data_IF_812061023030
#
_entry.id   IF_812061023030
#
_cell.length_a   1.000
_cell.length_b   1.000
_cell.length_c   1.000
_cell.angle_alpha   90.00
_cell.angle_beta   90.00
_cell.angle_gamma   90.00
#
_symmetry.space_group_name_H-M   'P 1'
#
loop_
_entity.id
_entity.type
_entity.pdbx_description
1 polymer ?
#
# COMPACT_ATOMS: atom_id res chain seq x y z
N UNK A 1 29.43 -3.26 -0.94
CA UNK A 1 29.13 -4.62 -1.30
C UNK A 1 28.95 -5.00 -2.71
N UNK A 2 29.55 -6.06 -2.65
CA UNK A 2 30.31 -7.12 -3.60
C UNK A 2 29.09 -6.99 -5.09
N UNK A 3 29.74 -6.24 -6.28
CA UNK A 3 28.59 -7.12 -7.40
C UNK A 3 28.43 -8.11 -7.76
N UNK A 4 29.22 -9.31 -7.48
CA UNK A 4 29.31 -10.75 -7.43
C UNK A 4 27.95 -10.90 -6.37
N UNK A 5 28.37 -10.73 -5.51
CA UNK A 5 27.64 -11.15 -4.46
C UNK A 5 26.01 -10.92 -4.94
N UNK A 6 25.86 -9.59 -4.99
CA UNK A 6 24.39 -9.03 -5.41
C UNK A 6 23.86 -10.08 -6.49
N UNK A 7 24.77 -10.01 -7.59
CA UNK A 7 24.04 -10.94 -9.12
C UNK A 7 23.79 -12.32 -8.59
N UNK A 8 24.71 -13.15 -7.53
CA UNK A 8 24.64 -14.42 -6.79
C UNK A 8 23.38 -14.36 -6.13
N UNK A 9 22.95 -13.58 -5.67
CA UNK A 9 21.43 -13.31 -4.46
C UNK A 9 20.43 -13.06 -5.55
N UNK A 10 20.42 -12.60 -6.70
CA UNK A 10 19.33 -12.38 -7.43
C UNK A 10 18.96 -13.97 -8.25
N UNK A 11 20.06 -14.36 -8.61
CA UNK A 11 20.18 -15.57 -9.61
C UNK A 11 19.40 -16.71 -8.81
N UNK A 12 19.77 -16.44 -7.34
CA UNK A 12 19.55 -17.83 -6.11
C UNK A 12 17.91 -17.31 -5.52
N UNK A 13 17.50 -16.09 -6.16
CA UNK A 13 16.29 -15.79 -4.99
C UNK A 13 15.63 -15.18 -6.66
N UNK A 14 14.78 -16.24 -7.67
CA UNK A 14 14.07 -16.11 -8.81
C UNK A 14 12.67 -15.48 -8.00
N UNK A 15 12.55 -15.43 -6.81
CA UNK A 15 11.27 -14.99 -6.46
C UNK A 15 11.25 -13.12 -6.32
N UNK A 16 12.67 -12.84 -6.09
CA UNK A 16 12.89 -11.27 -5.73
C UNK A 16 12.69 -10.69 -7.48
N UNK A 17 13.40 -11.07 -8.14
CA UNK A 17 13.11 -10.65 -9.47
C UNK A 17 11.55 -10.97 -10.13
N UNK A 18 11.04 -11.77 -10.03
CA UNK A 18 9.52 -11.61 -10.37
C UNK A 18 8.52 -10.98 -9.45
N UNK A 19 9.00 -11.18 -8.66
CA UNK A 19 8.46 -9.90 -7.41
C UNK A 19 9.02 -8.66 -7.57
N UNK A 20 9.32 -7.92 -7.61
CA UNK A 20 9.80 -6.45 -8.22
C UNK A 20 9.00 -6.35 -9.81
N UNK A 21 9.28 -7.61 -10.44
CA UNK A 21 8.86 -7.27 -11.88
C UNK A 21 7.09 -6.95 -12.31
N UNK A 22 6.47 -8.37 -11.18
CA UNK A 22 5.58 -8.05 -11.22
C UNK A 22 4.70 -6.54 -10.94
N UNK A 23 5.56 -6.15 -9.90
CA UNK A 23 4.91 -5.23 -8.69
C UNK A 23 5.23 -3.92 -9.98
N UNK A 24 6.52 -3.98 -10.32
CA UNK A 24 6.50 -2.42 -11.20
C UNK A 24 6.09 -2.60 -12.53
N UNK A 25 5.66 -3.76 -13.26
CA UNK A 25 4.26 -4.26 -14.24
C UNK A 25 3.26 -3.26 -13.45
N UNK A 26 2.52 -4.10 -12.41
CA UNK A 26 1.41 -3.49 -12.09
C UNK A 26 1.22 -1.41 -11.42
N UNK A 27 2.53 -1.21 -10.62
CA UNK A 27 2.19 -0.07 -10.10
C UNK A 27 2.78 1.13 -10.46
N UNK A 28 3.64 0.68 -12.03
CA UNK A 28 4.57 1.78 -12.07
C UNK A 28 3.44 3.04 -12.83
N UNK A 29 2.18 3.15 -13.24
CA UNK A 29 1.13 4.42 -13.15
C UNK A 29 1.34 5.01 -11.87
N UNK A 30 1.04 4.16 -10.51
CA UNK A 30 0.76 4.98 -9.50
C UNK A 30 2.67 5.66 -9.33
N UNK A 31 3.56 4.96 -9.37
CA UNK A 31 4.99 5.24 -9.43
C UNK A 31 5.45 6.21 -10.11
N UNK A 32 5.01 6.44 -11.28
CA UNK A 32 5.51 7.49 -12.19
C UNK A 32 4.61 8.47 -12.62
N UNK A 33 3.14 7.94 -12.77
CA UNK A 33 2.30 9.36 -12.65
C UNK A 33 1.82 10.16 -11.54
N UNK A 34 2.13 9.09 -10.71
CA UNK A 34 1.15 9.67 -9.18
C UNK A 34 -0.01 9.80 -9.40
N UNK A 35 -0.47 9.16 -9.71
CA UNK A 35 -1.98 8.62 -9.94
C UNK A 35 -2.35 7.80 -8.62
N UNK A 36 -4.05 8.52 -8.11
CA UNK A 36 -4.41 7.70 -6.46
C UNK A 36 -5.43 7.03 -6.98
N UNK A 37 -6.21 6.55 -6.16
CA UNK A 37 -7.06 5.76 -6.41
C UNK A 37 -7.90 6.16 -6.17
N UNK A 38 -8.43 6.18 -6.95
CA UNK A 38 -10.12 7.43 -6.90
C UNK A 38 -11.44 6.80 -7.15
N UNK A 39 -11.71 5.80 -6.35
CA UNK A 39 -12.78 4.96 -6.91
C UNK A 39 -13.66 4.80 -5.94
N UNK A 40 -14.87 4.69 -5.69
CA UNK A 40 -15.85 3.98 -4.56
C UNK A 40 -16.02 5.29 -3.33
N UNK A 41 -15.43 4.31 -2.54
CA UNK A 41 -15.26 4.53 -1.11
C UNK A 41 -13.70 5.40 -0.83
N UNK A 42 -13.07 4.84 -1.54
CA UNK A 42 -11.51 5.69 -1.37
C UNK A 42 -11.56 7.17 -1.80
N UNK A 43 -12.21 7.57 -3.21
CA UNK A 43 -12.64 9.05 -3.18
C UNK A 43 -13.69 9.72 -2.16
N UNK A 44 -14.60 9.10 -1.63
CA UNK A 44 -15.54 9.84 -1.14
C UNK A 44 -15.15 9.61 0.30
N UNK A 45 -13.99 8.95 0.83
CA UNK A 45 -14.24 8.69 2.62
C UNK A 45 -12.44 9.19 2.55
N UNK A 46 -12.06 8.05 2.27
CA UNK A 46 -10.17 7.64 2.80
C UNK A 46 -9.64 8.86 2.18
N UNK A 47 -10.13 9.76 0.96
CA UNK A 47 -8.75 10.66 0.60
C UNK A 47 -9.25 12.40 1.60
N UNK A 48 -10.72 12.36 1.85
CA UNK A 48 -10.85 13.25 2.60
C UNK A 48 -10.50 13.46 4.04
N UNK A 49 -10.21 11.90 4.20
CA UNK A 49 -10.07 11.65 5.78
C UNK A 49 -8.55 11.65 5.70
N UNK A 50 -7.92 11.60 5.11
CA UNK A 50 -6.36 10.89 4.73
C UNK A 50 -5.68 12.36 4.64
N UNK A 51 -6.58 13.64 3.80
CA UNK A 51 -6.37 15.10 4.16
C UNK A 51 -6.45 15.67 5.63
N UNK A 52 -7.64 15.12 6.25
CA UNK A 52 -7.81 15.83 7.32
C UNK A 52 -6.74 15.36 8.25
N UNK A 53 -5.86 14.24 8.31
CA UNK A 53 -5.03 13.57 9.43
C UNK A 53 -3.27 14.33 8.79
N UNK A 54 -3.74 14.63 7.36
CA UNK A 54 -2.23 15.07 7.12
C UNK A 54 -2.34 16.28 7.70
N UNK A 55 -3.33 17.44 7.60
CA UNK A 55 -3.99 18.75 8.08
C UNK A 55 -3.80 18.83 9.72
N UNK A 56 -3.99 17.42 10.29
CA UNK A 56 -3.88 17.56 11.26
C UNK A 56 -2.34 17.63 11.94
N UNK A 57 -1.83 16.42 11.43
CA UNK A 57 -0.19 16.66 11.51
C UNK A 57 0.63 17.65 11.17
N UNK A 58 0.06 18.74 10.30
CA UNK A 58 0.84 19.22 9.98
C UNK A 58 0.71 20.72 10.89
N UNK A 59 -0.08 20.72 11.57
CA UNK A 59 -0.56 21.62 12.72
C UNK A 59 -0.24 21.17 14.11
N UNK A 60 0.77 20.24 13.99
CA UNK A 60 0.93 19.14 15.20
C UNK A 60 0.12 19.02 15.95
N UNK A 61 -1.33 18.61 16.10
CA UNK A 61 -2.36 18.10 16.68
C UNK A 61 -3.15 16.42 16.27
N UNK A 62 -3.98 16.42 17.31
CA UNK A 62 -4.76 15.14 16.51
C UNK A 62 -5.93 15.56 16.42
N UNK A 63 -6.18 14.35 14.97
CA UNK A 63 -7.44 14.49 14.55
C UNK A 63 -8.80 13.67 15.19
N UNK A 64 -8.82 14.57 16.62
CA UNK A 64 -9.70 14.06 17.01
C UNK A 64 -11.37 13.99 16.82
N UNK A 65 -11.48 14.91 16.12
CA UNK A 65 -13.03 15.43 16.01
C UNK A 65 -12.74 16.19 14.55
N UNK A 66 -13.94 15.79 13.51
CA UNK A 66 -13.78 16.46 12.41
C UNK A 66 -15.45 17.05 12.25
N UNK A 67 -15.52 18.13 12.05
CA UNK A 67 -17.29 18.69 11.88
C UNK A 67 -17.63 18.97 10.56
N UNK A 68 -16.55 17.78 9.72
CA UNK A 68 -17.23 17.80 7.73
C UNK A 68 -18.04 17.05 8.03
N UNK A 69 -18.19 15.78 8.64
CA UNK A 69 -18.91 14.68 8.15
C UNK A 69 -19.79 14.36 9.26
N UNK A 70 -21.44 14.09 9.30
CA UNK A 70 -22.14 14.02 9.19
C UNK A 70 -22.43 14.63 10.84
N UNK A 71 -22.70 15.77 10.71
CA UNK A 71 -22.79 17.42 11.38
C UNK A 71 -21.72 16.98 12.62
N UNK A 72 -20.38 16.26 12.35
CA UNK A 72 -19.47 16.12 14.06
C UNK A 72 -19.57 15.06 13.88
N UNK A 73 -17.91 14.18 13.84
CA UNK A 73 -17.92 13.04 13.86
C UNK A 73 -16.23 12.71 14.46
N UNK A 74 -16.55 11.84 15.72
CA UNK A 74 -15.41 11.40 16.36
C UNK A 74 -13.90 10.98 15.34
N UNK A 75 -13.55 11.19 14.74
CA UNK A 75 -12.01 10.55 13.37
C UNK A 75 -11.60 9.66 13.92
N UNK A 76 -11.06 9.86 14.89
CA UNK A 76 -9.66 9.24 16.21
C UNK A 76 -10.69 7.82 16.26
N UNK A 77 -11.40 8.04 16.87
CA UNK A 77 -12.19 6.92 17.44
C UNK A 77 -12.55 5.94 16.01
N UNK A 78 -13.08 6.61 15.05
CA UNK A 78 -12.89 5.15 14.03
C UNK A 78 -12.03 4.42 13.63
N UNK A 79 -10.68 4.82 13.61
CA UNK A 79 -9.74 3.94 13.77
C UNK A 79 -9.38 3.62 12.37
N UNK A 80 -10.23 3.72 11.66
CA UNK A 80 -9.69 3.16 9.94
C UNK A 80 -9.14 4.18 9.32
N UNK A 81 -9.09 5.43 9.82
CA UNK A 81 -8.05 6.52 9.26
C UNK A 81 -6.41 6.36 9.87
N UNK A 82 -6.61 5.18 10.82
CA UNK A 82 -5.46 4.86 11.01
C UNK A 82 -4.29 6.39 11.62
N UNK A 83 -5.05 7.10 12.40
CA UNK A 83 -3.79 8.39 12.80
C UNK A 83 -2.93 8.11 13.82
N UNK A 84 -2.59 6.29 14.23
CA UNK A 84 -1.78 6.50 15.14
C UNK A 84 -1.23 5.26 14.64
N UNK A 85 -1.22 4.71 13.78
CA UNK A 85 -0.26 3.99 12.78
C UNK A 85 0.91 4.62 12.66
N UNK A 86 2.10 4.08 12.98
CA UNK A 86 3.48 4.58 12.61
C UNK A 86 3.90 5.09 11.77
N UNK A 87 3.80 4.14 10.56
CA UNK A 87 3.73 4.30 8.89
C UNK A 87 2.71 5.57 7.92
N UNK A 88 1.85 5.21 8.98
CA UNK A 88 0.90 6.90 8.79
C UNK A 88 1.33 7.97 9.09
N UNK A 89 1.23 8.05 10.41
CA UNK A 89 2.70 9.21 10.68
C UNK A 89 3.27 10.07 9.95
N UNK A 90 4.38 8.83 9.95
CA UNK A 90 5.52 9.21 8.91
C UNK A 90 5.16 9.85 7.76
N UNK A 91 4.27 9.20 6.50
CA UNK A 91 3.75 9.18 5.34
C UNK A 91 3.71 10.69 5.63
N UNK A 92 2.60 10.90 5.88
CA UNK A 92 1.64 12.12 6.16
C UNK A 92 1.84 12.92 6.49
N UNK A 93 2.78 12.98 7.72
CA UNK A 93 4.11 14.10 7.99
C UNK A 93 4.54 14.64 7.07
N UNK A 94 5.65 13.96 6.04
CA UNK A 94 6.30 14.12 5.20
C UNK A 94 6.25 14.62 3.82
N UNK A 95 4.93 13.97 3.52
CA UNK A 95 4.57 13.83 1.90
C UNK A 95 3.41 14.64 1.90
N UNK A 96 2.72 15.11 0.61
CA UNK A 96 1.67 15.14 0.19
C UNK A 96 0.44 14.12 0.16
N UNK A 97 -0.91 14.88 0.87
CA UNK A 97 -1.74 13.51 1.44
C UNK A 97 -1.88 12.37 0.27
N UNK A 98 -1.78 13.06 -0.70
CA UNK A 98 -2.75 11.88 -1.75
C UNK A 98 -1.20 10.81 -2.01
N UNK A 99 -0.23 11.49 -2.07
CA UNK A 99 0.92 10.65 -2.56
C UNK A 99 1.35 9.60 -1.39
N UNK A 100 1.18 9.86 0.25
CA UNK A 100 1.07 9.59 1.30
C UNK A 100 -0.04 8.57 1.31
N UNK A 101 -0.90 8.71 1.09
CA UNK A 101 -2.34 7.73 0.81
C UNK A 101 -1.92 6.69 -0.57
N UNK A 102 -1.23 6.99 -1.78
CA UNK A 102 -0.72 5.87 -2.52
C UNK A 102 -0.10 4.82 -1.89
N UNK A 103 1.47 5.59 -1.76
CA UNK A 103 2.66 4.94 -1.50
C UNK A 103 2.28 4.23 0.25
N UNK A 104 1.24 4.57 1.37
CA UNK A 104 0.67 3.83 1.97
C UNK A 104 0.30 2.50 1.69
N UNK A 105 -0.45 2.16 0.55
CA UNK A 105 -0.65 1.21 0.08
C UNK A 105 0.04 0.15 -0.77
N UNK A 106 1.08 0.79 -1.09
CA UNK A 106 1.50 0.35 -2.06
C UNK A 106 2.73 -0.16 -0.86
N UNK A 107 3.13 0.58 -0.19
CA UNK A 107 4.21 -0.23 0.99
C UNK A 107 3.30 -2.07 1.91
N UNK A 108 1.93 -1.58 2.23
CA UNK A 108 1.29 -2.82 2.05
C UNK A 108 1.26 -3.81 1.98
N UNK A 109 0.75 -3.34 0.53
CA UNK A 109 0.72 -4.56 -0.66
C UNK A 109 2.71 -4.94 -0.70
N UNK A 110 3.62 -4.70 -0.83
CA UNK A 110 4.82 -5.26 -0.95
C UNK A 110 4.74 -6.31 0.22
N UNK A 111 4.93 -5.24 1.59
CA UNK A 111 4.84 -6.17 2.54
C UNK A 111 4.46 -7.50 2.92
N UNK A 112 2.93 -7.53 2.61
CA UNK A 112 1.62 -8.56 2.80
C UNK A 112 2.77 -9.64 1.58
N UNK A 113 3.50 -10.02 0.85
CA UNK A 113 4.13 -10.06 -0.17
C UNK A 113 5.18 -10.91 0.51
N UNK A 114 5.97 -9.91 0.78
CA UNK A 114 7.15 -10.22 1.65
C UNK A 114 6.99 -11.31 2.94
N UNK A 115 5.63 -11.40 3.60
CA UNK A 115 5.47 -11.80 5.02
C UNK A 115 5.03 -13.61 4.05
N UNK A 116 3.99 -12.88 3.55
CA UNK A 116 3.03 -14.47 2.50
C UNK A 116 4.23 -15.55 1.73
N UNK A 117 5.34 -14.74 1.26
CA UNK A 117 6.55 -15.49 1.43
C UNK A 117 7.27 -16.12 1.96
N UNK A 118 7.76 -15.43 3.10
CA UNK A 118 8.11 -15.77 4.37
C UNK A 118 7.10 -17.34 4.79
N UNK A 119 6.36 -17.09 5.46
CA UNK A 119 4.96 -17.75 5.57
C UNK A 119 5.91 -19.18 4.96
N UNK A 120 5.06 -19.15 3.88
CA UNK A 120 5.11 -20.31 2.94
C UNK A 120 6.17 -21.11 2.57
N UNK A 121 7.36 -20.54 2.84
CA UNK A 121 9.15 -21.18 3.29
C UNK A 121 9.08 -21.78 4.24
N UNK A 122 8.51 -21.51 5.20
CA UNK A 122 8.40 -21.78 6.62
C UNK A 122 7.99 -23.00 6.86
N UNK A 123 6.48 -23.12 5.93
CA UNK A 123 5.66 -24.22 6.16
C UNK A 123 6.49 -25.43 5.00
N UNK A 124 7.65 -25.08 4.49
CA UNK A 124 8.27 -26.20 3.60
C UNK A 124 7.89 -26.46 2.59
N UNK A 125 7.35 -25.40 1.73
CA UNK A 125 6.94 -24.75 0.05
C UNK A 125 8.28 -24.76 -0.76
N UNK A 126 7.84 -25.08 -1.86
CA UNK A 126 9.47 -24.81 -2.63
C UNK A 126 9.55 -23.14 -2.86
N UNK A 127 10.77 -22.82 -3.71
CA UNK A 127 10.77 -21.36 -3.80
C UNK A 127 9.91 -21.51 -5.02
N UNK A 128 9.76 -21.87 -5.97
CA UNK A 128 9.04 -21.25 -7.22
C UNK A 128 7.61 -22.09 -6.81
N UNK A 129 6.95 -22.75 -5.53
CA UNK A 129 5.57 -22.23 -5.32
C UNK A 129 5.01 -21.60 -4.46
N UNK A 130 6.21 -21.46 -3.70
CA UNK A 130 5.62 -20.34 -3.10
C UNK A 130 5.88 -18.38 -3.67
N UNK A 131 6.34 -18.21 -4.78
CA UNK A 131 6.12 -17.68 -5.55
C UNK A 131 4.57 -17.43 -6.47
N UNK A 132 4.32 -18.55 -6.49
CA UNK A 132 3.03 -18.31 -7.54
C UNK A 132 2.10 -18.62 -6.52
N UNK A 133 1.85 -18.45 -5.37
CA UNK A 133 1.24 -18.74 -4.15
C UNK A 133 1.36 -17.20 -3.86
N UNK A 134 2.41 -16.35 -3.52
CA UNK A 134 2.29 -14.74 -3.25
C UNK A 134 1.62 -14.50 -4.57
N UNK A 135 1.88 -14.08 -5.51
CA UNK A 135 0.93 -13.76 -6.76
C UNK A 135 -0.49 -14.29 -6.63
N UNK A 136 -0.86 -15.31 -6.99
CA UNK A 136 -1.93 -15.49 -6.36
C UNK A 136 -2.52 -15.40 -5.24
N UNK A 137 -2.21 -14.57 -4.17
CA UNK A 137 -2.76 -14.19 -3.20
C UNK A 137 -2.59 -12.82 -2.60
N UNK A 138 -1.62 -11.60 -3.71
CA UNK A 138 -1.68 -10.58 -4.03
C UNK A 138 -2.69 -10.17 -5.53
N UNK A 139 -3.00 -10.54 -6.36
CA UNK A 139 -3.37 -10.13 -7.49
C UNK A 139 -5.19 -11.57 -7.46
N UNK A 140 -5.16 -11.95 -6.37
CA UNK A 140 -6.67 -12.99 -5.77
C UNK A 140 -7.32 -11.49 -5.76
N UNK A 141 -8.75 -12.65 -5.14
CA UNK A 141 -10.04 -11.60 -5.24
C UNK A 141 -9.74 -10.40 -3.78
N UNK A 142 -9.39 -10.83 -3.06
CA UNK A 142 -9.41 -9.65 -1.35
C UNK A 142 -8.49 -8.40 -2.38
N UNK A 143 -7.35 -8.64 -2.78
CA UNK A 143 -6.77 -7.46 -3.76
C UNK A 143 -6.99 -6.90 -5.36
N UNK A 144 -7.47 -8.16 -5.94
CA UNK A 144 -7.62 -7.89 -7.31
C UNK A 144 -8.69 -7.42 -7.78
N UNK A 145 -9.98 -7.37 -6.51
CA UNK A 145 -11.10 -6.18 -6.94
C UNK A 145 -11.27 -4.89 -6.45
N UNK A 146 -10.04 -4.95 -5.71
CA UNK A 146 -9.18 -3.47 -5.84
C UNK A 146 -8.30 -3.02 -7.00
N UNK A 147 -7.57 -3.97 -7.36
CA UNK A 147 -7.10 -3.94 -8.52
C UNK A 147 -7.64 -3.13 -10.20
N UNK A 148 -8.76 -4.59 -10.05
CA UNK A 148 -9.75 -4.18 -11.24
C UNK A 148 -10.51 -2.99 -11.09
N UNK A 149 -11.07 -2.30 -10.10
CA UNK A 149 -11.61 -0.83 -10.11
C UNK A 149 -10.50 -0.18 -10.54
N UNK A 150 -9.51 0.29 -10.22
CA UNK A 150 -8.14 1.03 -10.62
C UNK A 150 -7.90 0.95 -12.02
N UNK A 151 -7.95 -0.25 -13.03
CA UNK A 151 -7.43 -0.77 -14.81
C UNK A 151 -8.41 -0.08 -15.36
N UNK A 152 -10.11 0.21 -14.86
CA UNK A 152 -10.92 0.51 -15.44
C UNK A 152 -11.51 1.80 -15.39
N UNK A 153 -10.15 2.53 -14.97
CA UNK A 153 -10.28 4.13 -14.77
C UNK A 153 -9.24 4.67 -16.00
N UNK A 154 -10.16 4.94 -17.52
CA UNK A 154 -9.82 6.07 -18.48
C UNK A 154 -10.22 6.99 -17.90
N UNK A 155 -9.37 7.95 -17.34
CA UNK A 155 -9.72 9.21 -17.48
C UNK A 155 -9.95 9.85 -19.03
#
# INVERSE_FOLDING_TARGET
>A
MNRERTVLFFKENPFVITFVFVITLFLWKFIILKESFLLGDYSAQHIPWSRFLADSLANLSLPLWTPYMHSGFPILAEGQIGALYPPNLIMYFFLPYKIAYTYNILLHFVLAGIFMYIYVREIGVSKAAATVTVIAFLFGSAYGGCFYSIMSLKV
#
